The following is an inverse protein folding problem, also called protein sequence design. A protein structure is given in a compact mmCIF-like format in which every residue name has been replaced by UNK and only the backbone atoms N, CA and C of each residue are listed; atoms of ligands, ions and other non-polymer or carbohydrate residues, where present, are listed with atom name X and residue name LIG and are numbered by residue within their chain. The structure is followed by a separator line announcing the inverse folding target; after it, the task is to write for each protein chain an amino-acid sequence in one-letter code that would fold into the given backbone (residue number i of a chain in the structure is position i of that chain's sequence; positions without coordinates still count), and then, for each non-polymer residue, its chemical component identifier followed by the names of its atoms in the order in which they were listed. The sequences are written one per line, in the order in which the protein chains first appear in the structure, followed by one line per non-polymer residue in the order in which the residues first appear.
data_IF_767891793365
#
_entry.id   IF_767891793365
#
_cell.length_a   1.000
_cell.length_b   1.000
_cell.length_c   1.000
_cell.angle_alpha   90.00
_cell.angle_beta   90.00
_cell.angle_gamma   90.00
#
_symmetry.space_group_name_H-M   'P 1'
#
loop_
_entity.id
_entity.type
_entity.pdbx_description
1 polymer ?
#
# COMPACT_ATOMS: atom_id res chain seq x y z
N UNK A 1 4.66 -12.80 6.56
CA UNK A 1 4.75 -11.37 7.46
C UNK A 1 3.10 -11.03 7.70
N UNK A 2 2.41 -10.59 6.88
CA UNK A 2 1.11 -10.59 7.47
C UNK A 2 0.62 -10.84 8.61
N UNK A 3 0.56 -12.31 9.02
CA UNK A 3 0.13 -12.60 10.43
C UNK A 3 0.92 -12.00 11.34
N UNK A 4 1.76 -11.73 11.21
CA UNK A 4 2.32 -11.24 12.11
C UNK A 4 2.85 -9.99 12.67
N UNK A 5 2.77 -9.22 11.48
CA UNK A 5 2.71 -7.77 11.57
C UNK A 5 0.77 -7.00 11.91
N UNK A 6 -0.54 -8.14 11.94
CA UNK A 6 -1.71 -8.53 12.61
C UNK A 6 -1.19 -8.43 13.91
N UNK A 7 -0.42 -9.57 14.19
CA UNK A 7 -0.46 -9.42 16.03
C UNK A 7 0.27 -8.40 16.68
N UNK A 8 0.68 -7.93 16.01
CA UNK A 8 1.37 -6.47 16.73
C UNK A 8 0.71 -5.46 16.68
N UNK A 9 0.48 -5.09 15.89
CA UNK A 9 -1.06 -4.32 15.75
C UNK A 9 -2.57 -4.20 16.71
N UNK A 10 -2.42 -5.06 16.29
CA UNK A 10 -3.78 -5.97 17.42
C UNK A 10 -3.02 -5.85 18.92
N UNK A 11 -1.74 -5.63 19.59
CA UNK A 11 -1.83 -5.47 20.82
C UNK A 11 -2.11 -3.90 21.40
N UNK A 12 -3.17 -3.81 22.16
CA UNK A 12 -3.96 -2.25 22.80
C UNK A 12 -2.19 -1.32 23.10
N UNK A 13 -2.35 -0.45 22.75
CA UNK A 13 -1.38 0.77 22.96
C UNK A 13 -1.44 0.58 24.85
N UNK A 14 -0.70 0.21 25.29
CA UNK A 14 -1.31 -0.48 26.79
C UNK A 14 0.08 1.04 27.33
N UNK A 15 -0.41 2.07 28.36
CA UNK A 15 0.23 3.19 28.97
C UNK A 15 0.61 4.59 27.82
N UNK A 16 1.25 5.29 28.63
CA UNK A 16 1.69 6.34 28.17
C UNK A 16 2.66 6.19 27.26
N UNK A 17 2.95 6.09 25.88
CA UNK A 17 4.01 5.93 24.78
C UNK A 17 4.86 6.75 24.83
N UNK A 18 6.06 6.49 24.92
CA UNK A 18 7.30 7.10 24.96
C UNK A 18 7.45 8.31 23.60
N UNK A 19 7.90 9.58 24.61
CA UNK A 19 7.77 10.62 23.88
C UNK A 19 8.97 10.87 23.30
N UNK A 20 9.58 10.99 22.12
CA UNK A 20 10.49 11.50 21.43
C UNK A 20 10.43 12.30 20.39
N UNK A 21 10.78 13.00 20.39
CA UNK A 21 11.39 14.57 19.27
C UNK A 21 9.88 14.86 19.20
N UNK A 22 8.82 14.88 20.40
CA UNK A 22 7.57 15.22 19.78
C UNK A 22 6.88 14.18 19.39
N UNK A 23 6.80 12.69 18.75
CA UNK A 23 6.22 11.54 18.34
C UNK A 23 5.70 10.84 19.72
N UNK A 24 4.94 10.16 19.86
CA UNK A 24 4.45 9.03 20.64
C UNK A 24 4.94 7.84 20.36
N UNK A 25 5.17 7.44 20.74
CA UNK A 25 6.08 6.08 20.24
C UNK A 25 5.49 4.56 21.43
N UNK A 26 4.50 4.29 20.39
CA UNK A 26 3.97 2.88 21.27
C UNK A 26 4.85 1.70 20.29
N UNK A 27 5.98 0.76 21.69
CA UNK A 27 6.95 -0.09 20.91
C UNK A 27 6.11 -1.03 20.14
N UNK A 28 4.90 -1.66 20.20
CA UNK A 28 4.34 -2.40 19.34
C UNK A 28 3.76 -1.75 17.98
N UNK A 29 3.54 -0.60 17.81
CA UNK A 29 3.65 -0.21 16.39
C UNK A 29 4.58 0.06 15.78
N UNK A 30 5.87 0.46 16.30
CA UNK A 30 7.45 1.01 15.71
C UNK A 30 7.63 -0.98 15.44
N UNK A 31 7.35 -1.53 15.65
CA UNK A 31 7.76 -3.40 15.91
C UNK A 31 6.48 -3.34 14.16
N UNK A 32 5.81 -3.16 14.42
CA UNK A 32 4.77 -3.18 13.07
C UNK A 32 5.25 -2.53 11.90
N UNK A 33 5.81 -1.51 12.04
CA UNK A 33 6.25 -0.72 11.05
C UNK A 33 7.51 -1.26 10.35
N UNK A 34 8.16 -1.83 11.37
CA UNK A 34 9.46 -2.69 11.23
C UNK A 34 9.47 -3.96 9.80
N UNK A 35 8.20 -4.63 10.53
CA UNK A 35 7.61 -5.82 10.06
C UNK A 35 7.16 -4.91 8.50
N UNK A 36 6.47 -4.50 8.17
CA UNK A 36 5.77 -3.66 7.45
C UNK A 36 7.07 -3.44 6.49
N UNK A 37 7.89 -2.68 6.69
CA UNK A 37 8.99 -2.47 5.81
C UNK A 37 9.49 -3.45 5.50
N UNK A 38 10.18 -4.45 6.14
CA UNK A 38 11.28 -5.39 6.00
C UNK A 38 10.05 -6.72 4.84
N UNK A 39 8.89 -6.93 5.07
CA UNK A 39 7.86 -7.25 4.05
C UNK A 39 8.10 -6.61 2.87
N UNK A 40 7.87 -5.21 2.75
CA UNK A 40 7.58 -4.31 1.76
C UNK A 40 9.14 -4.88 0.62
N UNK A 41 10.10 -4.18 1.68
CA UNK A 41 11.39 -4.63 0.95
C UNK A 41 11.85 -5.90 0.64
N UNK A 42 11.55 -6.58 0.76
CA UNK A 42 11.31 -8.75 0.88
C UNK A 42 10.92 -8.66 -0.57
N UNK A 43 9.69 -8.50 -0.82
CA UNK A 43 9.02 -8.68 -1.77
C UNK A 43 9.30 -7.96 -3.31
N UNK A 44 10.05 -6.52 -3.08
CA UNK A 44 10.75 -5.88 -4.20
C UNK A 44 11.48 -6.78 -4.22
N UNK A 45 12.35 -7.31 -3.70
CA UNK A 45 13.98 -7.92 -3.94
C UNK A 45 13.51 -9.30 -4.51
N UNK A 46 12.62 -9.80 -4.12
CA UNK A 46 11.74 -11.14 -4.53
C UNK A 46 11.29 -11.14 -5.90
N UNK A 47 10.91 -10.16 -6.04
CA UNK A 47 10.46 -9.50 -7.51
C UNK A 47 11.18 -9.10 -8.43
N UNK A 48 12.14 -8.29 -8.04
CA UNK A 48 13.70 -8.13 -9.07
C UNK A 48 14.25 -9.18 -8.85
N UNK A 49 14.79 -10.03 -8.66
CA UNK A 49 15.61 -11.37 -8.76
C UNK A 49 14.98 -11.82 -9.42
N UNK A 50 13.88 -12.68 -9.77
CA UNK A 50 13.20 -13.34 -10.18
C UNK A 50 13.01 -12.83 -11.73
N UNK A 51 12.69 -11.70 -12.04
CA UNK A 51 13.10 -10.44 -13.10
C UNK A 51 14.18 -10.72 -13.85
N UNK A 52 15.51 -10.58 -12.97
CA UNK A 52 16.51 -10.59 -13.66
C UNK A 52 17.00 -12.27 -13.97
N UNK A 53 16.40 -13.54 -13.27
CA UNK A 53 17.36 -14.16 -13.61
C UNK A 53 16.28 -15.05 -14.01
N UNK A 54 14.90 -14.73 -14.76
CA UNK A 54 13.92 -15.01 -15.63
C UNK A 54 13.07 -16.56 -14.91
N UNK A 55 13.39 -16.23 -13.40
CA UNK A 55 12.63 -17.62 -12.74
C UNK A 55 11.26 -17.77 -12.28
N UNK A 56 10.48 -16.55 -13.29
CA UNK A 56 8.95 -16.07 -13.31
C UNK A 56 8.33 -17.32 -13.76
N UNK A 57 7.52 -18.18 -12.86
CA UNK A 57 6.27 -19.06 -13.09
C UNK A 57 4.98 -18.67 -13.11
N UNK A 58 4.06 -19.24 -13.92
CA UNK A 58 2.75 -18.94 -13.93
C UNK A 58 1.91 -18.71 -12.88
N UNK A 59 2.23 -19.38 -11.86
CA UNK A 59 1.82 -18.96 -9.96
C UNK A 59 2.14 -17.91 -9.44
N UNK A 60 3.77 -17.79 -9.76
CA UNK A 60 3.92 -16.07 -9.63
C UNK A 60 3.81 -14.96 -10.14
N UNK A 61 3.53 -14.99 -11.42
CA UNK A 61 2.68 -13.98 -12.06
C UNK A 61 1.58 -13.49 -11.62
N UNK A 62 0.62 -14.46 -11.18
CA UNK A 62 -0.54 -14.38 -10.37
C UNK A 62 -0.50 -14.22 -9.35
N UNK A 63 0.44 -14.66 -8.13
CA UNK A 63 0.48 -14.64 -6.39
C UNK A 63 1.19 -13.30 -6.15
N UNK A 64 2.25 -13.11 -7.01
CA UNK A 64 2.94 -11.45 -6.83
C UNK A 64 2.08 -10.52 -6.83
N UNK A 65 1.40 -9.90 -7.50
CA UNK A 65 0.17 -8.88 -7.51
C UNK A 65 -0.71 -9.05 -6.71
N UNK A 66 -0.84 -9.90 -6.09
CA UNK A 66 -2.24 -10.19 -5.07
C UNK A 66 -1.31 -9.76 -3.86
N UNK A 67 -0.36 -10.70 -3.38
CA UNK A 67 0.30 -10.70 -1.96
C UNK A 67 0.65 -9.30 -1.77
N UNK A 68 0.96 -8.41 -2.57
CA UNK A 68 2.04 -6.94 -2.45
C UNK A 68 0.79 -6.43 -2.17
N UNK A 69 -0.67 -5.96 -2.70
CA UNK A 69 -1.74 -5.33 -2.48
C UNK A 69 -2.38 -6.28 -1.39
N UNK A 70 -2.58 -7.44 -0.87
CA UNK A 70 -2.84 -7.91 0.65
C UNK A 70 -2.02 -7.61 1.75
N UNK A 71 -0.54 -6.88 1.47
CA UNK A 71 0.15 -6.60 2.23
C UNK A 71 -0.50 -5.30 2.74
N UNK A 72 -0.39 -3.97 2.14
CA UNK A 72 -0.67 -2.81 1.97
C UNK A 72 -1.94 -2.56 2.40
N UNK A 73 -3.09 -3.43 2.27
CA UNK A 73 -4.40 -3.14 2.37
C UNK A 73 -4.81 -3.46 3.56
N UNK A 74 -4.12 -4.76 4.43
CA UNK A 74 -4.21 -4.79 5.46
C UNK A 74 -3.76 -4.06 6.28
N UNK A 75 -2.80 -3.22 6.49
CA UNK A 75 -2.22 -2.30 6.75
C UNK A 75 -2.60 -1.08 7.19
N UNK A 76 -3.44 -0.63 5.70
CA UNK A 76 -4.84 0.35 5.83
C UNK A 76 -5.59 0.15 6.74
N UNK A 77 -6.64 -0.76 6.63
CA UNK A 77 -7.39 -1.93 7.49
C UNK A 77 -6.53 -1.82 8.68
N UNK A 78 -5.85 -2.28 9.23
CA UNK A 78 -5.43 -2.03 10.38
C UNK A 78 -5.33 -0.62 10.92
N UNK A 79 -4.77 0.38 10.17
CA UNK A 79 -4.51 1.80 9.91
C UNK A 79 -6.07 2.06 10.80
N UNK A 80 -6.79 2.11 10.22
CA UNK A 80 -8.37 2.47 10.50
C UNK A 80 -8.50 1.99 12.11
N UNK A 81 -8.67 0.23 12.08
CA UNK A 81 -8.69 0.21 13.36
C UNK A 81 -8.32 0.82 14.46
N UNK A 82 -7.24 1.39 14.49
CA UNK A 82 -6.23 1.80 15.45
C UNK A 82 -6.71 3.58 15.59
N UNK A 83 -7.66 3.90 15.06
CA UNK A 83 -7.99 5.86 14.42
C UNK A 83 -6.63 6.36 13.90
N UNK A 84 -5.82 6.20 13.06
CA UNK A 84 -4.50 6.80 12.75
C UNK A 84 -4.90 7.26 10.99
N UNK A 85 -6.01 6.27 10.35
CA UNK A 85 -6.43 6.71 8.71
C UNK A 85 -8.02 6.34 8.68
N UNK A 86 -8.13 7.51 8.30
CA UNK A 86 -9.96 7.70 8.32
C UNK A 86 -10.15 6.46 6.75
N UNK A 87 -11.38 5.95 8.00
CA UNK A 87 -12.01 4.85 7.09
C UNK A 87 -12.48 4.98 5.50
N UNK A 88 -13.48 5.92 5.21
CA UNK A 88 -13.69 6.84 3.68
C UNK A 88 -12.43 6.74 2.64
N UNK A 89 -11.04 7.72 3.11
CA UNK A 89 -10.19 7.49 2.32
C UNK A 89 -9.11 6.13 2.02
N UNK A 90 -9.58 4.95 3.29
CA UNK A 90 -8.45 3.81 3.06
C UNK A 90 -10.09 3.11 2.20
N UNK A 91 -11.45 2.85 2.23
CA UNK A 91 -12.03 2.35 1.01
C UNK A 91 -11.75 3.02 -0.10
N UNK A 92 -11.59 4.04 -0.51
CA UNK A 92 -11.44 4.93 -1.68
C UNK A 92 -10.16 4.14 -2.26
N UNK A 93 -8.98 4.15 -1.74
CA UNK A 93 -7.87 3.62 -2.20
C UNK A 93 -7.97 1.93 -2.35
N UNK A 94 -8.56 1.00 -1.50
CA UNK A 94 -8.80 -0.28 -1.30
C UNK A 94 -9.73 -0.25 -2.70
N UNK A 95 -10.96 0.03 -3.08
CA UNK A 95 -11.93 0.04 -4.46
C UNK A 95 -11.19 0.11 -5.44
N UNK A 96 -10.05 1.44 -5.55
CA UNK A 96 -9.46 1.53 -7.15
C UNK A 96 -8.22 0.18 -7.05
N UNK A 97 -7.72 0.20 -6.02
CA UNK A 97 -6.64 -1.11 -6.25
C UNK A 97 -7.03 -2.29 -7.15
N UNK A 98 -8.36 -2.80 -6.34
CA UNK A 98 -9.30 -3.98 -6.85
C UNK A 98 -9.78 -3.71 -8.23
N UNK A 99 -10.29 -2.48 -8.72
CA UNK A 99 -11.13 -2.21 -9.79
C UNK A 99 -9.73 -2.08 -10.85
N UNK A 100 -8.69 -1.56 -10.84
CA UNK A 100 -7.40 -1.44 -11.82
C UNK A 100 -7.01 -2.87 -11.89
N UNK A 101 -7.34 -3.86 -10.80
CA UNK A 101 -6.26 -5.20 -10.71
C UNK A 101 -7.21 -5.81 -11.66
N UNK A 102 -8.67 -6.27 -11.54
CA UNK A 102 -9.94 -6.43 -12.31
C UNK A 102 -9.37 -6.07 -13.59
N UNK A 103 -9.33 -5.15 -13.97
CA UNK A 103 -9.32 -4.72 -15.33
C UNK A 103 -8.33 -5.33 -15.93
N UNK A 104 -6.77 -4.99 -15.06
CA UNK A 104 -5.77 -5.25 -15.39
C UNK A 104 -5.67 -6.90 -16.14
N UNK A 105 -6.49 -7.56 -15.23
CA UNK A 105 -6.69 -9.42 -15.95
C UNK A 105 -7.63 -9.69 -16.67
N UNK A 106 -8.72 -8.70 -17.31
CA UNK A 106 -9.13 -8.84 -18.25
C UNK A 106 -8.60 -8.46 -19.48
N UNK A 107 -7.82 -7.59 -19.66
CA UNK A 107 -6.39 -6.73 -20.37
C UNK A 107 -5.39 -8.39 -20.71
N UNK A 108 -4.84 -8.81 -19.80
CA UNK A 108 -4.00 -9.73 -19.62
C UNK A 108 -4.90 -11.06 -20.70
N UNK A 109 -6.12 -11.15 -20.20
CA UNK A 109 -6.80 -12.32 -20.71
C UNK A 109 -7.24 -12.26 -22.69
N UNK A 110 -7.13 -10.72 -22.92
CA UNK A 110 -7.25 -10.19 -24.23
C UNK A 110 -6.26 -10.32 -24.54
N UNK A 111 -4.39 -10.54 -24.02
CA UNK A 111 -3.60 -10.36 -24.86
C UNK A 111 -2.86 -9.25 -24.87
N UNK A 112 -3.03 -8.06 -24.41
CA UNK A 112 -2.57 -6.95 -23.88
C UNK A 112 -1.84 -6.90 -22.63
N UNK A 113 -0.30 -6.44 -22.88
CA UNK A 113 -0.37 -6.49 -20.95
C UNK A 113 0.67 -4.76 -21.55
N UNK A 114 -0.28 -4.07 -20.34
CA UNK A 114 0.23 -2.91 -20.06
C UNK A 114 1.45 -2.73 -18.59
N UNK A 115 2.16 -1.85 -18.75
CA UNK A 115 3.29 -1.18 -17.97
C UNK A 115 2.62 -0.10 -17.22
N UNK A 116 3.11 -0.46 -16.14
CA UNK A 116 2.48 0.39 -14.89
C UNK A 116 2.91 1.82 -14.95
N UNK A 117 2.12 2.76 -15.11
CA UNK A 117 2.38 4.39 -15.63
C UNK A 117 3.35 4.74 -14.07
N UNK A 118 4.27 6.08 -14.45
CA UNK A 118 5.04 6.58 -13.32
C UNK A 118 4.27 6.89 -12.52
N UNK A 119 2.62 7.38 -12.63
CA UNK A 119 2.15 7.62 -11.36
C UNK A 119 1.80 6.36 -10.79
N UNK A 120 1.38 5.48 -11.26
CA UNK A 120 1.11 3.60 -10.56
C UNK A 120 2.73 3.87 -9.51
N UNK A 121 4.20 3.80 -10.05
CA UNK A 121 4.85 3.83 -8.78
C UNK A 121 5.20 4.64 -7.91
N UNK A 122 4.53 6.29 -8.33
CA UNK A 122 4.47 7.14 -7.03
C UNK A 122 3.15 6.92 -6.15
N UNK A 123 2.32 6.24 -6.86
CA UNK A 123 1.09 6.09 -5.68
C UNK A 123 1.45 4.86 -4.71
N UNK A 124 2.15 3.84 -4.97
CA UNK A 124 2.76 2.29 -4.64
C UNK A 124 3.77 3.04 -3.13
N UNK A 125 4.78 3.83 -3.96
CA UNK A 125 5.56 4.74 -3.11
C UNK A 125 5.41 5.44 -1.70
N UNK A 126 4.50 6.57 -1.79
CA UNK A 126 3.36 7.00 -1.33
C UNK A 126 2.63 6.93 -0.10
N UNK A 127 1.79 5.44 -0.86
CA UNK A 127 1.29 4.27 0.23
C UNK A 127 2.38 3.93 1.10
N UNK A 128 3.26 3.31 1.08
CA UNK A 128 4.43 2.59 1.66
C UNK A 128 4.98 3.44 2.82
N UNK A 129 4.98 5.04 2.34
CA UNK A 129 5.82 5.80 3.68
C UNK A 129 4.79 6.03 4.11
N UNK A 130 3.43 6.64 3.87
CA UNK A 130 2.35 7.34 4.67
C UNK A 130 2.31 5.92 6.04
N UNK A 131 2.14 4.69 5.53
CA UNK A 131 1.68 3.62 6.58
C UNK A 131 3.41 3.87 7.59
N UNK A 132 3.97 3.69 7.51
CA UNK A 132 5.07 3.51 7.80
C UNK A 132 5.14 4.72 9.13
N UNK A 133 5.46 6.24 8.15
CA UNK A 133 4.97 7.25 8.98
C UNK A 133 4.31 7.32 9.96
N UNK A 134 2.91 7.21 9.60
CA UNK A 134 1.60 6.58 10.48
C UNK A 134 1.78 6.14 11.62
N UNK A 135 2.95 4.47 11.69
CA UNK A 135 3.14 3.57 12.83
C UNK A 135 4.24 4.22 13.64
N UNK A 136 5.00 4.75 12.93
CA UNK A 136 6.11 5.63 13.67
C UNK A 136 5.85 7.01 14.43
N UNK A 137 4.39 7.39 14.43
CA UNK A 137 3.91 8.76 14.77
C UNK A 137 4.74 10.30 14.41
N UNK A 138 5.13 9.68 13.14
CA UNK A 138 6.03 10.82 12.67
C UNK A 138 7.40 10.99 12.66
N UNK A 139 8.01 9.82 13.73
CA UNK A 139 9.29 10.51 13.80
C UNK A 139 10.36 10.14 12.44
N UNK A 140 11.04 11.18 12.65
CA UNK A 140 11.89 11.69 13.62
C UNK A 140 10.81 13.56 13.53
N UNK A 141 9.95 13.45 12.79
CA UNK A 141 9.48 14.86 12.17
C UNK A 141 8.12 15.22 13.29
N UNK A 142 8.24 14.95 14.17
CA UNK A 142 6.64 15.19 14.99
C UNK A 142 6.58 16.03 15.69
N UNK A 143 8.07 16.77 15.67
CA UNK A 143 7.50 18.25 16.08
C UNK A 143 7.19 19.24 15.46
N UNK A 144 6.33 18.64 14.19
CA UNK A 144 6.17 19.87 13.19
C UNK A 144 4.65 19.66 13.70
N UNK A 145 3.71 20.72 13.09
CA UNK A 145 2.57 21.25 13.96
C UNK A 145 1.46 20.24 12.73
N UNK A 146 1.85 19.54 12.04
CA UNK A 146 1.04 18.33 10.76
C UNK A 146 1.73 17.47 10.72
N UNK A 147 0.61 16.11 10.81
CA UNK A 147 1.66 14.74 10.53
C UNK A 147 2.10 14.49 8.79
N UNK A 148 3.16 14.23 9.08
CA UNK A 148 3.60 13.83 7.34
C UNK A 148 2.85 12.54 7.17
N UNK A 149 2.99 11.58 8.22
CA UNK A 149 2.18 10.32 7.64
C UNK A 149 0.15 10.60 7.09
N UNK A 150 0.49 11.79 7.86
CA UNK A 150 -1.27 12.06 7.34
C UNK A 150 -1.47 12.69 5.43
N UNK A 151 -0.16 13.58 5.65
CA UNK A 151 -0.14 13.90 4.16
C UNK A 151 0.47 13.14 3.33
N UNK A 152 1.09 12.19 3.54
CA UNK A 152 1.34 11.23 2.61
C UNK A 152 0.23 10.77 1.98
N UNK A 153 -0.27 9.96 3.30
CA UNK A 153 -1.97 9.70 2.66
C UNK A 153 -2.73 10.16 2.06
N UNK A 154 -3.03 11.29 1.81
CA UNK A 154 -3.95 12.22 1.07
C UNK A 154 -3.60 12.33 -0.05
N UNK A 155 -1.76 12.68 -0.11
CA UNK A 155 -1.03 12.63 -1.65
C UNK A 155 -1.25 11.13 -2.20
N UNK A 156 -1.19 10.00 -1.30
CA UNK A 156 -1.54 8.74 -2.10
C UNK A 156 -3.06 8.45 -2.28
N UNK A 157 -3.90 9.31 -2.08
CA UNK A 157 -5.29 9.17 -2.32
C UNK A 157 -5.45 10.08 -3.74
N UNK A 158 -4.83 11.26 -3.72
CA UNK A 158 -4.67 12.01 -5.17
C UNK A 158 -4.38 11.22 -6.16
N UNK A 159 -2.94 10.14 -5.93
CA UNK A 159 -2.08 9.86 -7.14
C UNK A 159 -3.35 8.18 -7.38
N UNK A 160 -3.82 7.79 -6.67
CA UNK A 160 -4.46 6.80 -6.72
C UNK A 160 -5.96 6.99 -7.26
N UNK A 161 -6.30 8.34 -7.65
CA UNK A 161 -7.25 8.68 -8.01
C UNK A 161 -7.04 8.95 -9.72
N UNK A 162 -6.16 9.64 -9.78
CA UNK A 162 -5.17 10.53 -11.13
C UNK A 162 -5.13 9.23 -11.54
N UNK A 163 -4.43 8.14 -10.97
CA UNK A 163 -3.65 6.77 -12.23
C UNK A 163 -4.58 5.87 -12.06
N UNK A 164 -5.75 5.96 -11.51
CA UNK A 164 -6.78 5.13 -11.52
C UNK A 164 -7.90 5.60 -12.72
N UNK A 165 -7.96 6.96 -12.87
CA UNK A 165 -8.65 7.59 -14.06
C UNK A 165 -8.06 7.50 -15.02
N UNK A 166 -6.81 7.32 -15.24
CA UNK A 166 -6.07 7.57 -16.58
C UNK A 166 -6.16 6.36 -17.32
N UNK A 167 -5.80 4.65 -16.30
CA UNK A 167 -5.89 4.11 -16.54
C UNK A 167 -7.25 3.14 -17.08
N UNK A 168 -8.36 3.75 -16.45
CA UNK A 168 -9.67 3.42 -17.38
C UNK A 168 -10.07 4.04 -18.53
N UNK A 169 -9.47 5.42 -18.44
CA UNK A 169 -9.52 6.42 -19.65
C UNK A 169 -8.90 5.67 -20.89
N UNK A 170 -7.56 4.94 -20.81
CA UNK A 170 -6.63 4.72 -21.89
C UNK A 170 -7.16 3.22 -22.28
N UNK A 171 -8.19 2.05 -21.10
CA UNK A 171 -8.42 1.43 -21.78
C UNK A 171 -10.20 1.67 -21.59
N UNK A 172 -10.92 1.86 -22.04
CA UNK A 172 -12.14 2.47 -22.30
C UNK A 172 -12.71 1.23 -23.33
N UNK A 173 -12.06 1.32 -24.37
CA UNK A 173 -12.06 0.32 -25.44
C UNK A 173 -12.76 -1.47 -25.23
N UNK A 174 -12.15 -1.22 -24.39
CA UNK A 174 -12.00 -3.12 -23.16
C UNK A 174 -13.56 -2.88 -23.04
N UNK A 175 -14.85 -2.27 -22.76
CA UNK A 175 -15.64 -2.33 -22.53
C UNK A 175 -16.73 -1.99 -23.63
N UNK A 176 -16.31 -1.08 -24.71
CA UNK A 176 -17.06 -1.05 -25.94
C UNK A 176 -16.86 -1.96 -26.79
N UNK A 177 -15.87 -3.41 -26.53
CA UNK A 177 -16.41 -4.68 -27.47
C UNK A 177 -17.63 -6.00 -26.91
N UNK A 178 -17.71 -5.95 -26.02
CA UNK A 178 -18.50 -6.13 -25.06
C UNK A 178 -20.41 -6.31 -24.95
N UNK A 179 -20.12 -5.07 -25.76
CA UNK A 179 -21.77 -3.95 -26.25
C UNK A 179 -21.84 -4.03 -27.24
#
# INVERSE_FOLDING_TARGET
MIPIFMIFISIPASGNGIQVLGSQWHWQYVVAAVIFAVASFTDWLDGYIARRDNLVTNFGKFADPLADKMLVATAFISLVGIDLAPAWLVSIIIMRELAVTGLRLLLVEKGTVMAAGGAGKLKTFTQMLSIIFLLIGDFPLGFLPFSIGQILLYLALIFTIYSGVDYFIKNISVFSDEL
#
